data_IF_983103733084
#
_entry.id   IF_983103733084
#
_cell.length_a   1.000
_cell.length_b   1.000
_cell.length_c   1.000
_cell.angle_alpha   90.00
_cell.angle_beta   90.00
_cell.angle_gamma   90.00
#
_symmetry.space_group_name_H-M   'P 1'
#
loop_
_entity.id
_entity.type
_entity.pdbx_description
1 polymer ?
#
# COMPACT_ATOMS: atom_id res chain seq x y z
N UNK A 1 10.53 -3.06 -25.29
CA UNK A 1 10.27 -3.87 -24.27
C UNK A 1 8.99 -3.13 -23.26
N UNK A 2 7.51 -3.58 -23.60
CA UNK A 2 6.61 -3.31 -22.80
C UNK A 2 7.20 -3.33 -21.10
N UNK A 3 6.88 -2.24 -20.47
CA UNK A 3 7.30 -2.47 -19.02
C UNK A 3 5.97 -3.15 -18.26
N UNK A 4 6.47 -4.63 -17.37
CA UNK A 4 5.24 -4.78 -16.34
C UNK A 4 4.28 -3.80 -16.07
N UNK A 5 2.69 -3.80 -16.05
CA UNK A 5 2.22 -2.64 -15.75
C UNK A 5 2.42 -2.69 -14.30
N UNK A 6 2.96 -3.28 -13.22
CA UNK A 6 2.95 -3.91 -12.04
C UNK A 6 3.85 -2.79 -11.62
N UNK A 7 5.15 -2.56 -12.57
CA UNK A 7 6.00 -1.90 -12.63
C UNK A 7 5.67 0.07 -12.85
N UNK A 8 5.17 0.12 -13.32
CA UNK A 8 4.22 1.02 -14.15
C UNK A 8 3.56 1.63 -12.52
N UNK A 9 2.49 0.96 -12.36
CA UNK A 9 1.88 1.23 -10.62
C UNK A 9 2.52 1.71 -9.73
N UNK A 10 3.74 1.18 -9.45
CA UNK A 10 4.87 1.15 -8.91
C UNK A 10 5.41 2.55 -9.03
N UNK A 11 5.78 2.80 -10.15
CA UNK A 11 6.54 4.04 -10.33
C UNK A 11 5.62 5.43 -10.55
N UNK A 12 4.10 5.08 -10.54
CA UNK A 12 2.89 5.96 -9.74
C UNK A 12 2.98 6.33 -8.34
N UNK A 13 2.68 5.27 -8.09
CA UNK A 13 2.47 5.47 -6.31
C UNK A 13 4.43 5.95 -5.97
N UNK A 14 5.36 5.44 -5.92
CA UNK A 14 6.64 6.21 -6.02
C UNK A 14 6.95 7.58 -6.37
N UNK A 15 6.27 8.31 -7.35
CA UNK A 15 6.29 9.49 -7.57
C UNK A 15 4.90 10.34 -6.40
N UNK A 16 3.90 9.42 -6.35
CA UNK A 16 3.34 10.17 -5.47
C UNK A 16 3.72 10.80 -4.32
N UNK A 17 4.22 9.47 -3.40
CA UNK A 17 5.25 9.73 -2.50
C UNK A 17 6.60 10.55 -2.22
N UNK A 18 7.01 10.56 -3.17
CA UNK A 18 8.09 11.61 -3.66
C UNK A 18 8.08 13.13 -3.83
N UNK A 19 6.89 13.66 -4.68
CA UNK A 19 6.16 14.71 -4.33
C UNK A 19 5.80 15.16 -3.14
N UNK A 20 5.36 14.49 -2.22
CA UNK A 20 4.65 14.68 -0.78
C UNK A 20 5.83 14.69 0.13
N UNK A 21 7.18 14.13 -0.28
CA UNK A 21 8.19 14.36 0.75
C UNK A 21 7.82 13.16 1.85
N UNK A 22 7.12 11.79 1.13
CA UNK A 22 6.95 10.73 2.20
C UNK A 22 7.46 9.48 1.73
N UNK A 23 8.62 9.66 0.89
CA UNK A 23 9.74 8.70 0.67
C UNK A 23 10.23 7.76 1.68
N UNK A 24 10.33 7.14 2.26
CA UNK A 24 11.42 5.96 3.20
C UNK A 24 10.64 6.26 4.50
N UNK A 25 9.37 7.06 4.88
CA UNK A 25 8.79 7.39 5.73
C UNK A 25 7.62 6.70 6.05
N UNK A 26 7.48 5.46 7.50
CA UNK A 26 6.28 4.68 7.56
C UNK A 26 4.97 5.70 8.25
N UNK A 27 4.09 5.44 7.38
CA UNK A 27 2.88 6.06 7.36
C UNK A 27 1.40 4.92 7.97
N UNK A 28 0.88 5.76 9.00
CA UNK A 28 -0.01 4.92 10.01
C UNK A 28 -1.91 5.75 9.30
N UNK A 29 -2.19 4.82 8.30
CA UNK A 29 -3.06 5.07 8.36
C UNK A 29 -4.76 4.22 8.36
N UNK A 30 -5.75 5.05 8.74
CA UNK A 30 -6.95 4.31 8.78
C UNK A 30 -7.79 3.92 7.88
N UNK A 31 -7.79 2.75 7.22
CA UNK A 31 -8.97 2.83 5.82
C UNK A 31 -10.24 1.90 6.65
N UNK A 32 -11.27 1.83 6.14
CA UNK A 32 -12.45 1.30 6.60
C UNK A 32 -12.07 0.81 8.49
N UNK A 33 -12.19 1.69 8.91
CA UNK A 33 -12.10 0.84 10.44
C UNK A 33 -10.54 -0.18 11.01
N UNK A 34 -9.91 -0.23 10.33
CA UNK A 34 -8.61 -0.48 10.14
C UNK A 34 -7.39 0.10 10.12
N UNK A 35 -6.49 -0.04 10.87
CA UNK A 35 -5.43 0.42 10.84
C UNK A 35 -4.13 -0.24 9.99
N UNK A 36 -3.74 0.26 8.93
CA UNK A 36 -2.47 0.03 8.11
C UNK A 36 -1.27 0.77 8.17
N UNK A 37 -0.37 -0.29 8.28
CA UNK A 37 1.13 0.86 8.20
C UNK A 37 1.05 0.63 6.91
N UNK A 38 1.91 1.75 6.30
CA UNK A 38 2.31 2.28 4.24
C UNK A 38 3.68 2.79 4.47
N UNK A 39 4.07 1.94 3.89
CA UNK A 39 5.68 2.53 3.24
C UNK A 39 5.87 2.48 1.74
N UNK A 40 6.58 3.79 1.53
CA UNK A 40 7.20 3.06 -0.22
C UNK A 40 8.74 3.75 0.30
N UNK A 41 9.52 3.17 -0.42
CA UNK A 41 10.78 3.89 -0.95
C UNK A 41 11.19 3.25 -2.12
N UNK A 42 12.57 3.35 -3.08
CA UNK A 42 13.16 3.42 -3.68
C UNK A 42 12.61 1.87 -4.82
N UNK A 43 12.87 1.06 -3.89
CA UNK A 43 12.84 -0.26 -4.33
C UNK A 43 11.52 -0.97 -4.29
N UNK A 44 10.61 -0.52 -3.14
CA UNK A 44 8.87 -1.03 -3.34
C UNK A 44 7.96 0.00 -2.49
N UNK A 45 6.67 -0.16 -2.70
CA UNK A 45 5.44 0.25 -1.89
C UNK A 45 5.39 -1.04 -1.15
N UNK A 46 5.24 -1.00 0.43
CA UNK A 46 4.52 -2.07 0.86
C UNK A 46 3.18 -1.40 2.08
N UNK A 47 2.01 -2.14 1.61
CA UNK A 47 1.11 -1.69 2.98
C UNK A 47 1.08 -3.19 4.01
N UNK A 48 0.95 -2.72 5.16
CA UNK A 48 0.81 -3.99 6.22
C UNK A 48 -0.84 -3.73 6.99
N UNK A 49 -1.44 -4.34 7.17
CA UNK A 49 -1.99 -4.05 8.36
C UNK A 49 -1.82 -4.29 9.64
N UNK A 50 -2.39 -2.99 10.89
CA UNK A 50 -1.37 -3.18 12.23
C UNK A 50 -2.64 -4.31 13.25
N UNK A 51 -1.79 -5.18 13.91
CA UNK A 51 -3.04 -5.81 14.38
C UNK A 51 -3.25 -4.78 15.74
N UNK A 52 -4.82 -4.72 16.09
CA UNK A 52 -4.95 -3.92 17.50
C UNK A 52 -5.28 -4.60 17.99
N UNK A 53 -5.18 -5.57 18.57
CA UNK A 53 -5.74 -6.94 19.74
C UNK A 53 -4.90 -6.31 21.12
N UNK A 54 -5.56 -6.67 22.00
CA UNK A 54 -4.56 -5.60 23.41
C UNK A 54 -3.92 -6.64 23.82
N UNK A 55 -3.94 -7.99 23.11
CA UNK A 55 -2.87 -9.31 23.82
C UNK A 55 -1.51 -9.35 23.00
N UNK A 56 -1.43 -8.45 21.88
CA UNK A 56 -0.29 -8.89 21.12
C UNK A 56 0.89 -7.72 21.49
N UNK A 57 2.33 -8.61 21.26
CA UNK A 57 3.47 -7.24 21.66
C UNK A 57 3.01 -6.05 20.57
N UNK A 58 2.92 -4.55 21.00
CA UNK A 58 3.13 -3.81 20.02
C UNK A 58 4.11 -4.00 19.07
N UNK A 59 3.61 -3.56 17.70
CA UNK A 59 5.05 -3.80 17.37
C UNK A 59 5.24 -5.40 16.29
N UNK A 60 4.14 -6.44 16.27
CA UNK A 60 4.36 -7.19 15.38
C UNK A 60 3.63 -6.80 14.32
N UNK A 61 3.91 -6.41 12.58
CA UNK A 61 3.36 -6.11 11.64
C UNK A 61 2.29 -7.37 11.38
N UNK A 62 1.09 -6.92 11.22
CA UNK A 62 -0.15 -7.69 10.98
C UNK A 62 0.63 -8.45 8.98
N UNK A 63 -0.29 -8.89 8.69
CA UNK A 63 0.20 -9.88 7.49
C UNK A 63 -0.05 -8.36 6.59
N UNK A 64 0.88 -8.65 4.99
CA UNK A 64 1.36 -8.06 3.65
C UNK A 64 -0.34 -8.00 3.15
N UNK A 65 -0.46 -6.90 2.88
CA UNK A 65 -1.82 -6.68 2.32
C UNK A 65 -1.21 -6.23 1.30
N UNK A 66 -0.56 -5.45 0.85
CA UNK A 66 -0.55 -5.40 -0.50
C UNK A 66 1.50 -4.82 -1.11
N UNK A 67 1.75 -5.50 -1.79
CA UNK A 67 3.38 -5.25 -2.23
C UNK A 67 3.81 -4.73 -3.63
N UNK A 68 4.12 -3.85 -3.79
CA UNK A 68 4.56 -3.55 -5.11
C UNK A 68 5.98 -2.95 -5.90
N UNK A 69 7.14 -3.97 -6.19
CA UNK A 69 8.06 -3.08 -6.88
C UNK A 69 8.12 -3.56 -8.39
N UNK A 70 9.34 -3.50 -8.56
CA UNK A 70 9.65 -3.76 -10.34
C UNK A 70 9.27 -4.68 -11.19
N UNK A 71 9.55 -5.96 -9.95
CA UNK A 71 9.08 -7.61 -10.69
C UNK A 71 8.62 -7.77 -9.66
N UNK A 72 7.32 -7.34 -8.74
CA UNK A 72 6.52 -7.44 -7.23
C UNK A 72 5.37 -7.00 -7.43
N UNK A 73 4.27 -8.16 -7.54
CA UNK A 73 2.90 -7.59 -7.37
C UNK A 73 2.03 -8.59 -6.77
N UNK A 74 2.26 -8.35 -5.21
CA UNK A 74 1.20 -8.91 -4.48
C UNK A 74 0.12 -8.06 -3.87
N UNK A 75 -1.03 -8.62 -3.74
CA UNK A 75 -2.18 -7.50 -3.15
C UNK A 75 -3.37 -8.96 -2.73
N UNK A 76 -3.71 -8.68 -1.23
CA UNK A 76 -4.86 -8.97 -1.02
C UNK A 76 -6.06 -8.46 -1.68
N UNK A 77 -7.63 -8.32 -1.77
CA UNK A 77 -8.72 -7.97 -2.00
C UNK A 77 -8.85 -7.31 -1.02
N UNK A 78 -9.52 -5.65 -0.90
CA UNK A 78 -9.80 -5.15 0.14
C UNK A 78 -10.65 -5.18 1.40
N UNK A 79 -11.30 -6.37 1.09
CA UNK A 79 -11.99 -6.94 2.46
C UNK A 79 -10.50 -7.92 3.22
N UNK A 80 -9.60 -8.26 2.53
CA UNK A 80 -8.26 -8.93 2.84
C UNK A 80 -8.79 -10.35 3.17
N UNK A 81 -9.63 -11.03 2.15
CA UNK A 81 -10.19 -12.66 2.32
C UNK A 81 -10.00 -13.30 0.92
N UNK A 82 -9.05 -12.83 0.28
CA UNK A 82 -8.97 -13.48 -1.01
C UNK A 82 -7.45 -12.85 -1.42
N UNK A 83 -6.80 -13.94 -1.60
CA UNK A 83 -5.16 -13.94 -2.33
C UNK A 83 -5.45 -14.38 -3.39
N UNK A 84 -5.44 -13.46 -4.88
CA UNK A 84 -5.09 -13.63 -6.13
C UNK A 84 -3.57 -14.14 -6.16
N UNK A 85 -3.54 -15.07 -7.51
CA UNK A 85 -2.20 -15.34 -7.78
C UNK A 85 -1.10 -14.13 -8.23
N UNK A 86 -0.05 -14.34 -7.53
CA UNK A 86 0.72 -13.20 -7.68
C UNK A 86 1.40 -12.63 -9.45
N UNK A 87 1.64 -11.44 -9.50
CA UNK A 87 1.32 -10.71 -10.96
C UNK A 87 0.24 -11.07 -11.95
N UNK A 88 -0.80 -11.60 -11.15
CA UNK A 88 -2.14 -12.01 -12.20
C UNK A 88 -2.62 -10.60 -12.20
N UNK A 89 -3.65 -10.52 -13.38
CA UNK A 89 -4.39 -9.37 -13.65
C UNK A 89 -5.06 -8.98 -12.40
N UNK A 90 -5.47 -10.12 -12.15
CA UNK A 90 -6.52 -9.51 -10.40
C UNK A 90 -5.72 -9.29 -9.13
N UNK A 91 -4.38 -9.24 -9.21
CA UNK A 91 -3.83 -9.11 -8.29
C UNK A 91 -3.18 -7.82 -8.58
N UNK A 92 -2.93 -7.08 -9.82
CA UNK A 92 -2.74 -5.94 -9.96
C UNK A 92 -3.96 -5.04 -10.23
N UNK A 93 -5.26 -5.19 -9.89
CA UNK A 93 -6.66 -4.76 -10.11
C UNK A 93 -6.74 -3.95 -8.63
N UNK A 94 -6.51 -5.22 -7.85
CA UNK A 94 -6.59 -5.38 -6.37
C UNK A 94 -5.43 -3.96 -5.30
N UNK A 95 -4.06 -4.14 -6.29
CA UNK A 95 -3.02 -3.50 -5.89
C UNK A 95 -3.04 -1.67 -5.99
N UNK A 96 -3.79 -1.81 -7.40
CA UNK A 96 -3.84 -0.48 -8.02
C UNK A 96 -5.47 0.31 -7.23
N UNK A 97 -6.14 -0.56 -6.32
CA UNK A 97 -6.94 -0.22 -5.66
C UNK A 97 -6.75 -0.37 -3.99
N UNK A 98 -6.05 -0.51 -3.83
CA UNK A 98 -5.60 -0.13 -2.39
C UNK A 98 -4.43 1.60 -2.41
N UNK A 99 -3.70 0.94 -3.97
CA UNK A 99 -2.87 2.06 -4.21
C UNK A 99 -3.76 3.56 -4.11
N UNK A 100 -4.69 3.45 -4.68
CA UNK A 100 -5.74 4.53 -4.75
C UNK A 100 -6.44 4.89 -3.33
N UNK A 101 -6.61 4.16 -2.71
CA UNK A 101 -7.30 4.20 -1.38
C UNK A 101 -6.34 5.00 -0.52
N UNK A 102 -4.93 4.41 -0.32
CA UNK A 102 -4.19 5.39 -0.06
C UNK A 102 -3.76 6.79 -0.34
N UNK A 103 -3.33 6.75 -1.58
CA UNK A 103 -3.38 8.84 -2.43
C UNK A 103 -4.71 9.30 -2.46
N UNK A 104 -5.96 8.50 -2.02
CA UNK A 104 -6.90 9.68 -1.14
C UNK A 104 -6.84 9.98 0.12
N UNK A 105 -6.40 8.82 1.03
CA UNK A 105 -6.20 9.21 2.06
C UNK A 105 -5.38 10.17 2.28
N UNK A 106 -3.64 10.21 1.80
CA UNK A 106 -3.09 10.90 1.41
C UNK A 106 -3.40 12.81 1.23
N UNK A 107 -4.07 12.60 -0.04
CA UNK A 107 -4.96 14.23 0.08
C UNK A 107 -5.78 14.66 1.03
N UNK A 108 -6.82 13.69 1.31
CA UNK A 108 -7.37 14.50 2.83
C UNK A 108 -6.70 15.09 3.51
N UNK A 109 -5.92 14.07 3.96
CA UNK A 109 -4.70 14.79 5.69
C UNK A 109 -3.73 15.82 4.76
N UNK A 110 -3.64 16.33 3.41
CA UNK A 110 -2.94 17.62 3.03
C UNK A 110 -3.92 18.58 3.09
N UNK A 111 -5.01 18.05 2.61
CA UNK A 111 -6.25 19.25 2.36
C UNK A 111 -6.62 19.81 4.05
N UNK A 112 -6.02 19.65 5.39
CA UNK A 112 -6.66 19.90 6.75
C UNK A 112 -5.43 20.52 7.12
N UNK A 113 -5.14 21.61 6.28
CA UNK A 113 -3.77 22.41 6.79
C UNK A 113 -4.59 23.74 7.43
N UNK A 114 -4.39 24.16 8.22
CA UNK A 114 -5.44 25.25 8.96
C UNK A 114 -4.60 26.86 8.04
#
# INVERSE_FOLDING_TARGET
MERPQAAELFERVRREFDRRGLLRRVLRLNLAGRTYSVRCDADCFSLYRINEKPHLPPGLPGWTVCRLGLDECFSLDQQETACPEPASPQALEQAAAWVQAVVALLDQAAGQQP
#
